data_IF_129135557601
#
_entry.id   IF_129135557601
#
_cell.length_a   1.000
_cell.length_b   1.000
_cell.length_c   1.000
_cell.angle_alpha   90.00
_cell.angle_beta   90.00
_cell.angle_gamma   90.00
#
_symmetry.space_group_name_H-M   'P 1'
#
loop_
_entity.id
_entity.type
_entity.pdbx_description
1 polymer ?
#
# COMPACT_ATOMS: atom_id res chain seq x y z
N UNK A 1 8.02 15.35 -10.52
CA UNK A 1 6.17 15.50 -10.74
C UNK A 1 5.69 16.64 -10.55
N UNK A 2 6.52 17.73 -10.22
CA UNK A 2 5.94 18.66 -9.94
C UNK A 2 5.07 19.05 -8.81
N UNK A 3 5.17 20.66 -8.34
CA UNK A 3 5.10 21.01 -6.88
C UNK A 3 3.70 20.81 -6.79
N UNK A 4 2.80 20.57 -7.59
CA UNK A 4 1.05 20.47 -6.93
C UNK A 4 0.83 18.49 -6.17
N UNK A 5 1.84 17.55 -7.00
CA UNK A 5 2.04 16.44 -6.52
C UNK A 5 2.99 16.19 -5.37
N UNK A 6 3.64 17.21 -4.85
CA UNK A 6 5.00 17.39 -3.54
C UNK A 6 4.32 18.03 -2.33
N UNK A 7 3.29 19.14 -2.92
CA UNK A 7 2.43 19.54 -1.73
C UNK A 7 1.67 18.38 -1.45
N UNK A 8 0.65 17.40 -2.30
CA UNK A 8 0.00 16.59 -2.20
C UNK A 8 0.51 15.23 -1.56
N UNK A 9 2.27 14.93 -1.47
CA UNK A 9 2.76 13.92 -1.09
C UNK A 9 2.69 14.38 0.56
N UNK A 10 3.09 15.49 0.94
CA UNK A 10 3.43 16.55 1.78
C UNK A 10 1.81 16.54 2.75
N UNK A 11 0.65 17.13 2.54
CA UNK A 11 -0.56 16.97 2.97
C UNK A 11 -0.62 15.98 3.64
N UNK A 12 -0.57 14.63 2.90
CA UNK A 12 -1.45 13.37 3.04
C UNK A 12 -0.31 12.57 3.91
N UNK A 13 0.71 12.82 3.62
CA UNK A 13 1.41 12.03 5.19
C UNK A 13 1.19 12.58 6.37
N UNK A 14 0.94 14.16 6.23
CA UNK A 14 0.60 14.50 7.80
C UNK A 14 -0.81 14.35 8.26
N UNK A 15 -2.06 13.44 6.80
CA UNK A 15 -3.19 13.71 7.76
C UNK A 15 -3.10 12.19 7.27
N UNK A 16 -1.81 11.28 6.72
CA UNK A 16 -2.03 9.85 7.76
C UNK A 16 -0.91 9.65 8.72
N UNK A 17 -0.09 10.68 9.35
CA UNK A 17 0.36 10.60 10.62
C UNK A 17 1.79 9.92 9.91
N UNK A 18 2.42 9.67 8.55
CA UNK A 18 3.77 8.78 8.40
C UNK A 18 4.62 9.94 7.96
N UNK A 19 5.91 9.31 7.65
CA UNK A 19 7.20 10.32 7.45
C UNK A 19 7.41 10.31 5.97
N UNK A 20 6.37 9.96 5.29
CA UNK A 20 6.24 9.72 3.98
C UNK A 20 5.44 9.48 3.00
N UNK A 21 5.40 10.03 1.84
CA UNK A 21 4.17 9.63 1.23
C UNK A 21 4.18 9.80 -0.13
N UNK A 22 4.21 8.75 -1.36
CA UNK A 22 4.80 8.44 -2.55
C UNK A 22 3.01 8.25 -3.47
N UNK A 23 3.01 8.88 -4.34
CA UNK A 23 1.93 8.66 -4.93
C UNK A 23 2.20 8.26 -6.73
N UNK A 24 1.23 7.77 -6.90
CA UNK A 24 1.46 6.45 -7.91
C UNK A 24 0.00 6.92 -9.15
N UNK A 25 0.21 6.07 -9.89
CA UNK A 25 -1.29 5.84 -11.04
C UNK A 25 -2.75 4.91 -10.48
N UNK A 26 -2.27 4.59 -9.72
CA UNK A 26 -3.50 4.03 -9.02
C UNK A 26 -3.21 2.97 -7.51
N UNK A 27 -4.32 2.65 -6.94
CA UNK A 27 -4.49 1.59 -5.97
C UNK A 27 -3.78 0.01 -6.12
N UNK A 28 -3.66 -0.37 -7.11
CA UNK A 28 -3.16 -1.81 -7.56
C UNK A 28 -1.96 -1.14 -7.79
N UNK A 29 -1.33 -0.57 -8.46
CA UNK A 29 -0.20 -0.16 -8.78
C UNK A 29 0.79 0.13 -7.29
N UNK A 30 0.20 0.82 -6.36
CA UNK A 30 0.86 0.78 -5.07
C UNK A 30 0.82 0.07 -4.98
N UNK A 31 0.07 -1.79 -4.22
CA UNK A 31 0.43 -2.34 -4.10
C UNK A 31 1.30 -3.12 -4.37
N UNK A 32 1.91 -3.37 -6.17
CA UNK A 32 2.78 -3.70 -6.40
C UNK A 32 4.20 -3.15 -6.37
N UNK A 33 4.09 -1.83 -6.56
CA UNK A 33 5.47 -1.01 -5.97
C UNK A 33 5.76 -1.87 -4.73
N UNK A 34 4.95 -1.71 -3.81
CA UNK A 34 5.56 -2.24 -2.60
C UNK A 34 6.87 -3.60 -2.68
N UNK A 35 5.33 -4.30 -3.18
CA UNK A 35 5.88 -5.67 -3.22
C UNK A 35 7.12 -5.97 -3.72
N UNK A 36 7.47 -5.01 -5.17
CA UNK A 36 8.63 -4.90 -5.70
C UNK A 36 9.81 -4.75 -5.19
N UNK A 37 9.59 -3.44 -4.28
CA UNK A 37 10.35 -2.54 -3.37
C UNK A 37 10.87 -3.52 -2.46
N UNK A 38 10.12 -4.68 -2.17
CA UNK A 38 10.56 -5.62 -1.32
C UNK A 38 11.49 -6.82 -1.74
N UNK A 39 11.30 -6.61 -3.11
CA UNK A 39 12.22 -8.22 -3.63
C UNK A 39 11.05 -9.03 -3.81
N UNK A 40 9.77 -8.73 -3.85
CA UNK A 40 8.75 -9.64 -3.99
C UNK A 40 9.02 -10.57 -5.32
N UNK A 41 8.71 -11.46 -5.76
CA UNK A 41 9.00 -12.13 -7.19
C UNK A 41 8.58 -13.49 -7.35
N UNK A 42 8.54 -14.11 -8.40
CA UNK A 42 8.41 -15.15 -9.25
C UNK A 42 8.87 -16.46 -7.75
N UNK A 43 8.43 -17.53 -7.13
CA UNK A 43 8.50 -17.89 -6.32
C UNK A 43 7.92 -17.90 -4.61
N UNK A 44 8.03 -16.54 -4.77
CA UNK A 44 7.60 -16.05 -3.50
C UNK A 44 5.80 -16.19 -3.16
N UNK A 45 5.94 -16.56 -1.63
CA UNK A 45 3.98 -16.19 -1.66
C UNK A 45 3.38 -14.96 -0.44
N UNK A 46 2.50 -14.41 -0.74
CA UNK A 46 1.87 -13.54 -0.25
C UNK A 46 0.40 -13.37 0.44
N UNK A 47 0.31 -14.10 1.26
CA UNK A 47 -1.05 -13.92 2.32
C UNK A 47 -1.88 -12.69 1.96
N UNK A 48 -2.99 -13.21 1.67
CA UNK A 48 -4.10 -11.98 1.26
C UNK A 48 -5.43 -12.37 1.44
N UNK A 49 -5.74 -11.39 2.46
CA UNK A 49 -7.61 -12.00 2.71
C UNK A 49 -8.31 -12.35 1.55
N UNK A 50 -9.06 -13.52 1.89
CA UNK A 50 -9.92 -13.75 0.46
C UNK A 50 -11.34 -12.98 0.10
N UNK A 51 -11.41 -12.24 1.36
CA UNK A 51 -13.41 -11.18 1.11
C UNK A 51 -12.45 -9.39 0.25
N UNK A 52 -11.33 -9.88 0.50
CA UNK A 52 -10.71 -8.55 -0.54
C UNK A 52 -11.49 -8.04 -1.85
N UNK A 53 -11.00 -6.96 -2.98
CA UNK A 53 -10.92 -6.32 -4.10
C UNK A 53 -10.07 -6.94 -4.65
N UNK A 54 -10.13 -7.32 -5.95
CA UNK A 54 -9.39 -8.26 -6.38
C UNK A 54 -8.00 -7.80 -6.85
N UNK A 55 -8.60 -6.55 -7.07
CA UNK A 55 -6.69 -5.64 -6.70
C UNK A 55 -5.55 -6.14 -5.88
N UNK A 56 -5.87 -6.37 -4.48
CA UNK A 56 -4.85 -6.78 -3.54
C UNK A 56 -3.96 -8.12 -4.56
N UNK A 57 -5.13 -8.71 -4.89
CA UNK A 57 -4.39 -10.41 -5.50
C UNK A 57 -3.99 -10.14 -6.60
N UNK A 58 -4.27 -9.56 -7.34
CA UNK A 58 -3.85 -9.03 -9.29
C UNK A 58 -2.63 -8.15 -8.93
N UNK A 59 -2.43 -7.43 -7.66
CA UNK A 59 -0.87 -6.74 -7.73
C UNK A 59 -0.07 -7.69 -7.32
N UNK A 60 -0.10 -8.77 -6.53
CA UNK A 60 0.83 -10.16 -5.54
C UNK A 60 0.62 -10.61 -7.16
N UNK A 61 0.37 -11.35 -7.97
CA UNK A 61 0.50 -11.90 -9.42
C UNK A 61 1.44 -10.96 -10.00
N UNK A 62 1.05 -9.96 -10.52
CA UNK A 62 1.81 -8.88 -11.27
C UNK A 62 3.29 -9.17 -11.16
N UNK A 63 3.57 -9.38 -9.66
CA UNK A 63 5.20 -9.30 -9.60
C UNK A 63 5.63 -10.58 -9.83
N UNK A 64 4.39 -12.22 -10.17
CA UNK A 64 4.85 -13.00 -10.30
C UNK A 64 4.89 -14.12 -8.86
N UNK A 65 4.64 -13.40 -7.96
CA UNK A 65 4.38 -14.46 -6.91
C UNK A 65 3.10 -14.90 -6.59
N UNK A 66 3.03 -15.82 -5.57
CA UNK A 66 1.39 -16.46 -5.81
C UNK A 66 0.82 -15.78 -4.31
N UNK A 67 -0.77 -15.69 -5.03
CA UNK A 67 -1.25 -14.75 -3.34
C UNK A 67 -1.86 -16.30 -3.13
N UNK A 68 -1.87 -16.19 -1.69
CA UNK A 68 -2.12 -17.88 -0.92
C UNK A 68 -2.80 -17.03 0.14
N UNK A 69 -4.52 -17.45 0.00
CA UNK A 69 -6.05 -16.94 0.40
C UNK A 69 -5.96 -17.35 1.96
N UNK A 70 -6.18 -16.67 2.46
CA UNK A 70 -6.85 -16.75 3.87
C UNK A 70 -8.16 -16.58 4.32
N UNK A 71 -9.33 -17.04 4.76
CA UNK A 71 -10.66 -16.59 5.23
C UNK A 71 -10.54 -15.10 5.89
N UNK A 72 -11.58 -14.20 6.13
CA UNK A 72 -12.02 -13.69 7.34
C UNK A 72 -12.56 -14.03 8.30
N UNK A 73 -12.44 -12.55 9.63
CA UNK A 73 -13.30 -13.20 10.40
C UNK A 73 -14.57 -12.79 10.54
N UNK A 74 -15.58 -12.76 11.49
CA UNK A 74 -16.78 -12.32 11.75
C UNK A 74 -16.81 -10.94 11.26
N UNK A 75 -15.52 -9.84 11.56
CA UNK A 75 -15.76 -8.56 11.34
C UNK A 75 -15.55 -8.49 9.86
N UNK A 76 -14.85 -9.26 9.08
CA UNK A 76 -14.57 -9.03 7.74
C UNK A 76 -13.11 -9.40 7.58
N UNK A 77 -12.39 -8.88 8.65
CA UNK A 77 -11.00 -8.68 8.54
C UNK A 77 -10.05 -10.23 8.51
N UNK A 78 -9.10 -9.79 8.31
CA UNK A 78 -8.19 -11.26 8.01
C UNK A 78 -8.12 -11.57 9.54
N UNK A 79 -8.74 -12.88 9.50
CA UNK A 79 -8.07 -13.86 10.37
C UNK A 79 -7.01 -14.56 10.97
N UNK A 80 -6.47 -14.26 11.71
CA UNK A 80 -5.18 -14.06 12.11
C UNK A 80 -4.82 -15.86 12.39
N UNK A 81 -5.94 -16.52 13.00
CA UNK A 81 -5.54 -18.02 13.08
C UNK A 81 -5.34 -18.55 12.13
N UNK A 82 -5.48 -18.33 11.13
CA UNK A 82 -5.64 -19.07 9.39
C UNK A 82 -4.44 -18.43 8.99
N UNK A 83 -3.89 -17.37 9.49
CA UNK A 83 -2.63 -16.77 8.66
C UNK A 83 -1.45 -18.15 8.84
N UNK A 84 -1.12 -18.34 10.39
CA UNK A 84 0.10 -19.93 10.86
C UNK A 84 -0.26 -20.75 9.89
N UNK A 85 -1.80 -20.93 9.77
CA UNK A 85 -2.08 -22.37 8.93
C UNK A 85 -1.49 -22.70 7.66
N UNK A 86 -0.97 -21.30 6.86
CA UNK A 86 -0.68 -21.45 5.36
C UNK A 86 0.67 -20.50 5.09
N UNK A 87 1.00 -20.46 6.01
CA UNK A 87 2.71 -19.94 6.29
C UNK A 87 3.64 -21.25 5.67
N UNK A 88 4.73 -20.80 5.31
CA UNK A 88 5.68 -21.97 4.15
C UNK A 88 6.81 -20.65 4.00
N UNK A 89 7.92 -21.70 3.72
CA UNK A 89 9.44 -21.22 3.38
C UNK A 89 9.69 -20.27 2.23
N UNK A 90 8.11 -20.31 1.91
CA UNK A 90 8.26 -18.80 0.61
C UNK A 90 7.45 -18.21 0.90
N UNK A 91 6.56 -17.78 1.92
CA UNK A 91 5.79 -17.11 2.06
C UNK A 91 7.14 -15.55 2.86
N UNK A 92 6.65 -14.39 2.19
CA UNK A 92 7.49 -13.24 1.93
C UNK A 92 6.34 -12.30 2.65
N UNK A 93 5.18 -12.05 2.38
CA UNK A 93 4.43 -11.16 3.21
C UNK A 93 3.24 -11.53 3.26
N UNK A 94 2.60 -10.97 4.23
CA UNK A 94 0.96 -10.16 4.77
C UNK A 94 0.24 -9.19 3.81
N UNK A 95 -0.32 -9.48 3.49
CA UNK A 95 -1.67 -8.17 3.37
C UNK A 95 -2.53 -8.17 3.87
N UNK A 96 -2.59 -6.86 4.80
CA UNK A 96 -4.14 -7.31 5.08
C UNK A 96 -4.88 -5.73 5.00
N UNK A 97 -5.93 -6.08 4.78
CA UNK A 97 -6.85 -5.19 4.20
C UNK A 97 -8.01 -4.31 5.24
N UNK A 98 -7.87 -3.37 5.14
CA UNK A 98 -8.87 -2.55 5.92
C UNK A 98 -9.95 -1.72 5.57
N UNK A 99 -10.45 -3.29 4.83
CA UNK A 99 -11.77 -3.51 4.58
C UNK A 99 -13.09 -2.54 5.01
N UNK A 100 -13.99 -1.53 4.40
CA UNK A 100 -14.93 -1.33 4.71
C UNK A 100 -14.81 0.40 5.55
N UNK A 101 -13.27 0.22 5.95
CA UNK A 101 -12.30 1.63 6.66
C UNK A 101 -12.52 0.77 7.86
N UNK A 102 -12.67 0.02 8.15
CA UNK A 102 -12.54 -0.63 9.73
C UNK A 102 -10.73 -1.27 9.62
N UNK A 103 -9.95 -0.74 10.37
CA UNK A 103 -8.76 -1.59 11.00
C UNK A 103 -8.71 -3.11 11.75
N UNK A 104 -8.01 -3.87 11.12
CA UNK A 104 -7.62 -4.99 11.85
C UNK A 104 -6.89 -4.73 13.23
N UNK A 105 -7.19 -5.78 13.89
CA UNK A 105 -5.37 -6.02 14.95
C UNK A 105 -4.34 -6.39 14.25
N UNK A 106 -4.23 -5.27 14.24
CA UNK A 106 -2.59 -4.19 12.93
C UNK A 106 -1.40 -5.03 14.31
N UNK A 107 -1.88 -4.98 15.32
CA UNK A 107 -0.30 -4.94 16.56
C UNK A 107 -0.20 -6.53 16.94
N UNK A 108 -1.13 -7.23 16.28
CA UNK A 108 -0.51 -8.80 16.53
C UNK A 108 -0.47 -9.46 15.04
N UNK A 109 -1.03 -8.72 13.90
CA UNK A 109 -0.56 -9.02 12.95
C UNK A 109 1.56 -8.95 12.65
N UNK A 110 1.34 -7.40 13.47
CA UNK A 110 2.97 -7.06 13.30
C UNK A 110 3.63 -8.17 14.38
N UNK A 111 3.06 -8.39 15.28
CA UNK A 111 3.91 -9.57 16.27
C UNK A 111 4.27 -10.64 15.14
N UNK A 112 3.25 -11.11 14.64
CA UNK A 112 3.25 -12.03 13.84
C UNK A 112 4.05 -12.41 12.71
N UNK A 113 4.01 -11.37 12.17
CA UNK A 113 4.95 -10.95 10.61
C UNK A 113 6.42 -10.70 11.39
N UNK A 114 6.68 -10.39 12.40
CA UNK A 114 7.77 -10.29 13.07
C UNK A 114 8.47 -11.56 13.38
N UNK A 115 8.03 -12.68 14.05
CA UNK A 115 8.14 -13.53 14.55
C UNK A 115 8.84 -14.52 13.00
N UNK A 116 8.12 -14.84 12.37
CA UNK A 116 8.15 -15.25 10.87
C UNK A 116 9.01 -14.45 10.09
N UNK A 117 9.59 -13.73 10.37
CA UNK A 117 10.23 -12.35 9.45
C UNK A 117 10.14 -12.32 8.11
N UNK A 118 8.24 -11.81 8.20
CA UNK A 118 7.37 -11.97 6.74
C UNK A 118 7.94 -9.94 7.24
N UNK A 119 7.01 -9.45 5.70
CA UNK A 119 6.78 -8.51 5.51
C UNK A 119 5.21 -8.12 5.72
N UNK A 120 4.59 -7.08 6.62
CA UNK A 120 3.20 -7.04 7.07
C UNK A 120 3.02 -5.26 6.01
N UNK A 121 1.96 -5.46 5.03
CA UNK A 121 1.65 -4.71 4.62
C UNK A 121 -0.20 -4.13 4.28
N UNK A 122 -0.73 -3.09 4.51
CA UNK A 122 -1.95 -2.93 4.75
C UNK A 122 -2.29 -2.29 3.41
N UNK A 123 -3.39 -2.76 2.44
CA UNK A 123 -4.47 -2.28 1.69
C UNK A 123 -5.50 -1.18 2.83
N UNK A 124 -5.37 -0.17 2.00
CA UNK A 124 -6.35 0.90 3.36
C UNK A 124 -6.73 1.51 2.16
N UNK A 125 -7.12 1.20 0.98
CA UNK A 125 -7.71 1.58 -0.11
C UNK A 125 -9.22 2.12 0.17
N UNK A 126 -10.17 1.17 1.11
CA UNK A 126 -11.23 1.73 1.52
C UNK A 126 -11.18 2.47 3.26
N UNK A 127 -9.99 3.01 4.01
CA UNK A 127 -9.45 3.53 5.03
C UNK A 127 -8.81 4.40 4.94
N UNK A 128 -8.91 6.00 4.35
CA UNK A 128 -8.69 7.45 4.21
C UNK A 128 -9.25 7.60 5.37
N UNK A 129 -8.13 8.48 6.35
CA UNK A 129 -8.40 8.01 7.72
C UNK A 129 -8.93 7.56 8.95
N UNK A 130 -8.86 6.45 8.32
CA UNK A 130 -9.28 5.40 9.48
C UNK A 130 -8.36 5.36 10.46
N UNK A 131 -8.95 5.02 11.66
CA UNK A 131 -8.15 5.19 12.82
C UNK A 131 -8.69 4.39 14.13
N UNK A 132 -6.95 3.69 14.61
CA UNK A 132 -7.65 2.01 15.52
C UNK A 132 -6.72 2.98 16.85
N UNK A 133 -7.50 3.08 18.22
CA UNK A 133 -7.10 3.12 19.28
C UNK A 133 -5.94 4.30 19.21
N UNK A 134 -6.05 6.24 18.40
CA UNK A 134 -5.13 6.71 17.77
C UNK A 134 -4.34 6.71 16.97
N UNK A 135 -4.13 5.78 16.34
CA UNK A 135 -3.15 5.01 15.17
C UNK A 135 -3.38 5.04 13.83
N UNK A 136 -3.03 5.44 12.74
CA UNK A 136 -3.54 5.68 11.46
C UNK A 136 -3.02 4.00 10.89
N UNK A 137 -3.70 3.71 9.50
CA UNK A 137 -3.05 2.43 8.69
C UNK A 137 -1.39 3.05 8.56
N UNK A 138 -0.21 2.09 8.56
CA UNK A 138 1.16 2.22 8.46
C UNK A 138 1.73 2.31 9.19
N UNK A 139 1.18 2.10 11.08
CA UNK A 139 2.24 2.67 12.66
C UNK A 139 2.20 1.30 12.04
N UNK A 140 2.23 -0.07 12.44
CA UNK A 140 2.33 -1.24 12.77
C UNK A 140 3.59 -2.00 11.36
N UNK A 141 2.56 -1.88 9.94
CA UNK A 141 3.16 -2.27 8.90
C UNK A 141 4.40 -1.23 7.90
N UNK A 142 4.65 -1.95 7.03
CA UNK A 142 6.28 -1.52 6.84
C UNK A 142 5.95 -0.26 5.47
N UNK A 143 4.27 -0.18 5.19
CA UNK A 143 3.75 0.34 4.07
C UNK A 143 2.33 0.08 4.28
N UNK A 144 1.67 1.33 3.99
CA UNK A 144 0.05 0.73 3.42
C UNK A 144 -0.06 1.79 2.25
N UNK A 145 -1.80 1.44 1.68
CA UNK A 145 -1.28 1.50 -0.04
C UNK A 145 -2.84 2.06 -0.02
N UNK A 146 -2.89 2.95 -0.61
CA UNK A 146 -4.40 3.81 -0.87
C UNK A 146 -4.82 4.44 -2.53
N UNK A 147 -6.16 3.88 -2.71
CA UNK A 147 -6.80 4.54 -3.47
C UNK A 147 -7.27 5.65 -4.26
N UNK A 148 -6.98 6.40 -4.84
CA UNK A 148 -7.98 7.67 -5.00
C UNK A 148 -8.64 7.43 -6.36
N UNK A 149 -9.57 6.02 -6.55
CA UNK A 149 -10.43 6.26 -7.71
C UNK A 149 -11.44 6.84 -6.83
N UNK A 150 -12.25 7.12 -8.06
CA UNK A 150 -13.18 8.68 -8.15
C UNK A 150 -14.50 8.27 -6.95
N UNK A 151 -14.60 7.03 -6.56
CA UNK A 151 -15.74 6.14 -5.51
C UNK A 151 -14.85 6.33 -4.20
N UNK A 152 -13.78 6.57 -3.82
CA UNK A 152 -13.36 6.08 -2.59
C UNK A 152 -13.68 7.85 -2.22
N UNK A 153 -13.44 7.65 -0.56
CA UNK A 153 -13.83 8.90 0.74
C UNK A 153 -12.63 9.49 0.14
N UNK A 154 -11.65 10.07 -0.43
CA UNK A 154 -10.61 10.31 -0.84
C UNK A 154 -10.83 10.40 -2.68
N UNK A 155 -11.42 10.63 -3.46
CA UNK A 155 -11.43 10.41 -4.61
C UNK A 155 -10.94 11.61 -5.70
N UNK A 156 -9.83 11.23 -6.67
CA UNK A 156 -9.62 12.14 -7.15
C UNK A 156 -10.49 12.18 -9.10
N UNK A 157 -10.61 12.99 -9.48
CA UNK A 157 -11.16 13.00 -10.87
C UNK A 157 -10.99 11.33 -12.21
N UNK A 158 -9.92 11.02 -11.72
CA UNK A 158 -9.71 10.18 -12.11
C UNK A 158 -9.24 9.10 -11.67
N UNK A 159 -7.92 8.24 -11.97
CA UNK A 159 -7.39 7.00 -11.35
C UNK A 159 -6.21 8.09 -10.59
N UNK A 160 -6.13 7.38 -9.52
CA UNK A 160 -4.87 7.94 -8.40
C UNK A 160 -4.40 7.15 -7.40
N UNK A 161 -3.48 6.91 -6.68
CA UNK A 161 -2.80 5.75 -5.50
C UNK A 161 -1.82 6.46 -4.63
N UNK A 162 -1.52 5.98 -3.56
CA UNK A 162 -0.51 6.35 -2.93
C UNK A 162 0.26 5.66 -2.02
N UNK A 163 1.18 5.59 -1.37
CA UNK A 163 1.77 4.19 -0.79
C UNK A 163 2.62 5.17 0.55
N UNK A 164 2.20 4.82 1.77
CA UNK A 164 2.57 5.51 2.74
C UNK A 164 3.53 4.84 3.40
N UNK A 165 4.62 5.22 4.12
CA UNK A 165 5.64 4.40 4.95
C UNK A 165 6.47 5.35 6.01
N UNK A 166 7.26 4.85 7.18
CA UNK A 166 7.93 5.14 7.82
C UNK A 166 9.57 5.02 7.71
N UNK A 167 9.53 3.91 6.61
CA UNK A 167 11.00 3.90 6.30
C UNK A 167 11.20 4.51 4.80
N UNK A 168 13.01 5.50 5.28
CA UNK A 168 13.35 6.23 4.32
C UNK A 168 13.88 5.61 3.12
N UNK A 169 14.28 4.14 3.69
CA UNK A 169 14.74 3.16 2.80
C UNK A 169 13.73 2.30 1.13
N UNK A 170 12.86 2.14 1.98
CA UNK A 170 11.30 2.06 1.29
C UNK A 170 11.10 3.22 0.45
N UNK A 171 10.54 4.46 0.59
CA UNK A 171 10.74 5.59 0.12
C UNK A 171 11.05 5.74 -1.02
N UNK A 172 12.52 6.54 -0.78
CA UNK A 172 13.76 5.99 -1.77
C UNK A 172 13.26 5.06 -3.04
N UNK A 173 13.23 3.90 -2.66
CA UNK A 173 12.89 3.01 -3.86
C UNK A 173 11.90 2.85 -4.89
N UNK A 174 10.16 3.10 -3.82
CA UNK A 174 9.28 3.68 -4.44
C UNK A 174 9.14 4.95 -5.45
N UNK A 175 9.98 5.71 -4.91
CA UNK A 175 10.15 7.33 -5.98
C UNK A 175 10.78 7.00 -7.03
N UNK A 176 11.68 6.16 -7.01
CA UNK A 176 12.70 5.53 -8.28
C UNK A 176 11.48 4.76 -9.08
N UNK A 177 10.45 3.48 -8.47
CA UNK A 177 10.61 3.15 -9.48
C UNK A 177 9.22 3.25 -9.92
N UNK A 178 8.31 4.03 -9.10
CA UNK A 178 7.10 4.61 -9.67
C UNK A 178 7.18 5.88 -11.23
N UNK A 179 9.04 6.06 -11.24
CA UNK A 179 9.46 6.84 -12.16
C UNK A 179 10.51 6.12 -12.89
N UNK A 180 9.78 5.45 -13.74
CA UNK A 180 10.90 4.47 -14.75
C UNK A 180 12.30 3.69 -14.77
N UNK A 181 12.60 4.00 -12.62
CA UNK A 181 14.05 3.27 -12.30
C UNK A 181 14.98 4.52 -12.16
N UNK A 182 14.47 5.34 -12.52
CA UNK A 182 15.37 6.74 -12.69
C UNK A 182 15.82 7.82 -11.69
N UNK A 183 16.31 7.77 -11.13
CA UNK A 183 17.15 8.66 -10.58
C UNK A 183 17.48 9.88 -10.44
N UNK A 184 18.21 9.78 -11.98
CA UNK A 184 18.20 11.19 -12.65
C UNK A 184 18.13 11.04 -13.73
N UNK A 185 17.29 12.13 -14.50
CA UNK A 185 16.79 12.22 -15.95
C UNK A 185 17.69 11.95 -17.28
N UNK A 186 16.65 10.20 -17.53
CA UNK A 186 17.43 9.62 -18.75
C UNK A 186 18.98 8.84 -18.31
N UNK A 187 18.50 8.50 -16.45
CA UNK A 187 19.90 7.57 -15.98
C UNK A 187 18.61 6.57 -15.44
N UNK A 188 18.49 5.15 -15.85
CA UNK A 188 17.83 4.09 -15.49
C UNK A 188 18.78 3.11 -14.72
N UNK A 189 18.65 3.24 -13.10
CA UNK A 189 19.64 1.83 -12.79
C UNK A 189 18.87 0.80 -12.67
N UNK A 190 17.53 0.75 -13.07
CA UNK A 190 17.12 -0.57 -12.00
C UNK A 190 15.26 -0.43 -13.56
N UNK A 191 14.85 -1.52 -13.47
CA UNK A 191 13.33 -1.64 -14.15
C UNK A 191 12.41 -1.23 -13.16
N UNK A 192 11.93 0.26 -14.17
CA UNK A 192 10.54 0.61 -13.28
C UNK A 192 9.18 0.82 -14.17
N UNK A 193 8.58 1.76 -13.78
CA UNK A 193 7.38 1.82 -14.18
C UNK A 193 6.76 2.71 -14.17
N UNK A 194 6.06 3.19 -15.12
CA UNK A 194 5.51 4.49 -15.59
C UNK A 194 3.90 4.70 -14.54
N UNK A 195 4.21 4.75 -13.46
CA UNK A 195 2.95 4.81 -12.32
C UNK A 195 2.79 6.44 -11.62
N UNK A 196 3.00 7.16 -12.23
CA UNK A 196 2.97 8.97 -11.39
C UNK A 196 1.26 9.09 -10.91
N UNK A 197 1.02 9.99 -10.01
CA UNK A 197 -0.03 10.57 -9.75
C UNK A 197 0.19 12.27 -11.32
N UNK A 198 -0.68 12.23 -12.06
CA UNK A 198 -0.87 13.68 -12.86
C UNK A 198 -1.18 14.86 -12.10
N UNK A 199 -0.77 15.80 -12.16
CA UNK A 199 -0.69 17.15 -11.43
C UNK A 199 -2.16 17.97 -11.00
N UNK A 200 -2.82 17.36 -11.89
CA UNK A 200 -4.14 17.86 -11.74
C UNK A 200 -5.41 16.91 -10.84
N UNK A 201 -4.78 15.53 -10.87
CA UNK A 201 -5.78 14.79 -9.51
C UNK A 201 -4.52 15.42 -8.35
N UNK A 202 -3.72 15.94 -8.26
CA UNK A 202 -3.13 16.38 -7.02
C UNK A 202 -3.76 17.12 -6.41
N UNK A 203 -3.94 18.18 -7.36
CA UNK A 203 -4.94 20.17 -7.00
C UNK A 203 -6.20 19.14 -7.02
N UNK A 204 -6.77 18.35 -7.10
CA UNK A 204 -8.43 18.08 -6.41
C UNK A 204 -8.45 16.90 -5.91
N UNK A 205 -6.97 16.46 -5.19
CA UNK A 205 -7.11 15.61 -4.18
C UNK A 205 -6.78 16.82 -2.87
N UNK A 206 -5.50 17.48 -2.72
CA UNK A 206 -5.34 18.66 -2.13
C UNK A 206 -6.94 19.04 -1.55
N UNK A 207 -7.38 19.88 -2.57
CA UNK A 207 -8.50 20.81 -2.27
C UNK A 207 -9.84 19.77 -1.30
N UNK A 208 -9.77 18.55 -1.81
CA UNK A 208 -10.69 17.69 -1.19
C UNK A 208 -10.42 17.17 0.50
N UNK A 209 -8.60 17.17 0.13
CA UNK A 209 -8.43 16.34 1.81
C UNK A 209 -8.53 17.55 3.31
N UNK A 210 -8.78 19.09 2.65
CA UNK A 210 -9.24 19.56 3.40
C UNK A 210 -10.50 19.61 4.15
N UNK A 211 -11.43 18.18 3.75
CA UNK A 211 -12.79 18.62 4.15
C UNK A 211 -13.19 16.98 4.70
N UNK A 212 -11.82 15.82 5.04
CA UNK A 212 -12.05 14.76 5.22
C UNK A 212 -11.48 14.45 6.64
#
# INVERSE_FOLDING_TARGET
LGEFVEEFEENFSNFTNSKYSISCGNGTDAIELVLRSLGIKAGDEVIVQANTFIATALAVTRTGATPVFVDCDSDYLINLDDINKVITKKTKAIISVNLYGQMGDNYSLYKLAKKHKLHFIEDSAQAHGATQNKNSPGKYSIASTYSFYPGKNLGAWGDGGCITTNSKQLAEKLIYLRNWGSKKKYFHDVIGYNSRLDPIQAVVLNEKLKFL
#
